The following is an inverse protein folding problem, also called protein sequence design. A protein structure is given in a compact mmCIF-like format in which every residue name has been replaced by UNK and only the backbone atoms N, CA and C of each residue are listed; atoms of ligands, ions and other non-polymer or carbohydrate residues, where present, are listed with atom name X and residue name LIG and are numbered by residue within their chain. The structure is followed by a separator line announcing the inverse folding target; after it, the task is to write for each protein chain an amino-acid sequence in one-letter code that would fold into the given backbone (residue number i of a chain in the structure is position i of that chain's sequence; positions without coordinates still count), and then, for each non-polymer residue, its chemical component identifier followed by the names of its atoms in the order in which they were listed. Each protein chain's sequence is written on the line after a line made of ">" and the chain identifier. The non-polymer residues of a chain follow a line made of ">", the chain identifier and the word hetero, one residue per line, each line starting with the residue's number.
data_IF_439129763879
#
_entry.id   IF_439129763879
#
_cell.length_a   1.000
_cell.length_b   1.000
_cell.length_c   1.000
_cell.angle_alpha   90.00
_cell.angle_beta   90.00
_cell.angle_gamma   90.00
#
_symmetry.space_group_name_H-M   'P 1'
#
loop_
_entity.id
_entity.type
_entity.pdbx_description
1 polymer ?
#
# COMPACT_ATOMS: atom_id res chain seq x y z
N UNK A 1 -7.57 8.65 -32.00
CA UNK A 1 -7.17 9.59 -30.56
C UNK A 1 -5.97 9.74 -30.96
N UNK A 2 -5.52 11.03 -30.28
CA UNK A 2 -4.33 11.91 -30.40
C UNK A 2 -3.06 10.71 -29.64
N UNK A 3 -1.69 10.97 -29.56
CA UNK A 3 -0.79 10.10 -28.72
C UNK A 3 -0.69 10.12 -27.29
N UNK A 4 -0.72 11.27 -26.64
CA UNK A 4 -1.58 11.86 -25.55
C UNK A 4 -2.75 10.60 -24.87
N UNK A 5 -3.61 10.72 -25.41
CA UNK A 5 -4.64 10.30 -25.26
C UNK A 5 -4.18 8.43 -25.56
N UNK A 6 -3.58 8.04 -26.36
CA UNK A 6 -2.89 6.18 -26.58
C UNK A 6 -2.00 6.29 -25.12
N UNK A 7 -1.10 7.31 -24.69
CA UNK A 7 -0.21 7.01 -23.75
C UNK A 7 -0.94 6.76 -22.01
N UNK A 8 -2.30 8.05 -22.03
CA UNK A 8 -3.10 7.62 -21.06
C UNK A 8 -3.82 6.70 -20.82
N UNK A 9 -4.30 5.70 -21.92
CA UNK A 9 -4.85 4.63 -21.77
C UNK A 9 -3.66 3.64 -21.25
N UNK A 10 -2.29 3.83 -21.72
CA UNK A 10 -1.49 2.33 -21.70
C UNK A 10 -0.98 2.85 -20.02
N UNK A 11 -0.62 4.28 -19.47
CA UNK A 11 -0.46 4.07 -18.40
C UNK A 11 -1.97 4.06 -17.36
N UNK A 12 -2.98 4.15 -17.86
CA UNK A 12 -4.01 3.92 -16.83
C UNK A 12 -4.37 1.83 -16.65
N UNK A 13 -4.15 1.42 -17.68
CA UNK A 13 -3.96 0.04 -18.18
C UNK A 13 -3.10 -0.65 -17.00
N UNK A 14 -1.61 0.19 -17.01
CA UNK A 14 -0.55 -0.53 -16.69
C UNK A 14 -0.40 0.13 -14.69
N UNK A 15 -1.25 1.01 -14.17
CA UNK A 15 -1.65 1.23 -13.07
C UNK A 15 -2.11 0.26 -12.56
N UNK A 16 -3.40 -0.18 -13.15
CA UNK A 16 -4.54 -1.01 -12.49
C UNK A 16 -3.66 -2.40 -12.99
N UNK A 17 -2.59 -2.82 -13.84
CA UNK A 17 -1.98 -3.89 -13.46
C UNK A 17 -1.08 -3.83 -12.24
N UNK A 18 -0.27 -2.51 -12.04
CA UNK A 18 0.44 -2.46 -10.74
C UNK A 18 -0.36 -3.36 -9.55
N UNK A 19 -1.09 -2.41 -9.32
CA UNK A 19 -2.33 -2.45 -8.19
C UNK A 19 -2.53 -3.94 -8.28
N UNK A 20 -2.94 -4.85 -9.35
CA UNK A 20 -3.27 -6.15 -9.20
C UNK A 20 -1.65 -6.63 -8.71
N UNK A 21 -0.78 -6.40 -9.45
CA UNK A 21 0.53 -7.24 -8.34
C UNK A 21 0.97 -7.18 -7.70
N UNK A 22 0.68 -5.54 -6.82
CA UNK A 22 0.79 -5.19 -5.65
C UNK A 22 -0.26 -6.31 -4.87
N UNK A 23 -1.27 -6.25 -4.82
CA UNK A 23 -2.31 -7.06 -4.36
C UNK A 23 -1.76 -8.34 -4.45
N UNK A 24 -1.17 -9.21 -5.32
CA UNK A 24 -0.62 -10.36 -5.12
C UNK A 24 0.48 -10.26 -4.13
N UNK A 25 1.52 -9.11 -4.73
CA UNK A 25 2.85 -8.98 -3.81
C UNK A 25 2.33 -9.49 -2.06
N UNK A 26 1.86 -8.53 -1.82
CA UNK A 26 1.48 -7.80 -0.68
C UNK A 26 0.82 -8.56 0.24
N UNK A 27 -0.42 -10.08 -0.03
CA UNK A 27 -0.75 -10.87 0.68
C UNK A 27 -0.52 -11.53 1.74
N UNK A 28 1.04 -11.30 1.57
CA UNK A 28 2.00 -12.35 2.75
C UNK A 28 1.99 -11.33 3.81
N UNK A 29 1.89 -9.84 3.72
CA UNK A 29 1.70 -9.00 4.72
C UNK A 29 0.61 -9.40 5.80
N UNK A 30 -0.54 -9.29 4.89
CA UNK A 30 -1.68 -9.30 5.72
C UNK A 30 -2.41 -10.59 5.94
N UNK A 31 -1.90 -11.79 5.48
CA UNK A 31 -2.78 -13.06 5.61
C UNK A 31 -1.39 -14.19 6.08
N UNK A 32 -0.02 -14.32 6.00
CA UNK A 32 1.26 -14.88 6.20
C UNK A 32 0.81 -15.54 7.68
N UNK A 33 1.05 -14.67 8.83
CA UNK A 33 0.67 -14.81 10.14
C UNK A 33 -0.58 -15.75 10.46
N UNK A 34 -1.68 -15.16 10.17
CA UNK A 34 -3.15 -15.97 10.25
C UNK A 34 -3.35 -17.78 9.59
N UNK A 35 -2.48 -17.59 8.31
CA UNK A 35 -2.18 -18.66 7.77
C UNK A 35 -1.05 -20.13 8.50
N UNK A 36 0.28 -19.02 8.96
CA UNK A 36 1.43 -20.06 9.35
C UNK A 36 0.73 -20.50 10.66
N UNK A 37 0.02 -19.80 12.15
CA UNK A 37 -0.55 -20.19 12.83
C UNK A 37 -1.62 -21.06 12.76
N UNK A 38 -2.43 -21.01 11.51
CA UNK A 38 -3.92 -22.28 10.95
C UNK A 38 -4.90 -21.48 11.99
N UNK A 39 -4.92 -20.17 11.96
CA UNK A 39 -6.04 -19.56 12.38
C UNK A 39 -7.14 -19.31 11.00
N UNK A 40 -6.36 -19.35 9.73
CA UNK A 40 -7.57 -19.65 8.76
C UNK A 40 -6.96 -20.46 7.38
N UNK A 41 -7.55 -21.20 7.21
CA UNK A 41 -7.35 -21.83 5.65
C UNK A 41 -6.89 -20.75 4.98
N UNK A 42 -6.36 -21.24 4.05
CA UNK A 42 -4.88 -20.57 2.87
C UNK A 42 -6.01 -19.83 2.02
N UNK A 43 -7.50 -20.42 1.38
CA UNK A 43 -8.16 -20.04 0.34
C UNK A 43 -8.78 -18.83 0.88
N UNK A 44 -9.21 -19.13 2.38
CA UNK A 44 -10.05 -18.55 3.26
C UNK A 44 -9.40 -17.47 3.76
N UNK A 45 -8.44 -17.34 3.64
CA UNK A 45 -7.28 -16.05 4.19
C UNK A 45 -7.33 -14.96 2.62
N UNK A 46 -6.96 -15.43 2.08
CA UNK A 46 -7.09 -14.91 0.79
C UNK A 46 -8.42 -14.22 -0.16
N UNK A 47 -9.34 -15.04 0.15
CA UNK A 47 -10.67 -14.47 -0.35
C UNK A 47 -10.92 -13.49 0.65
N UNK A 48 -10.98 -13.51 2.17
CA UNK A 48 -11.34 -12.69 2.86
C UNK A 48 -10.33 -11.35 3.25
N UNK A 49 -9.25 -11.37 2.30
CA UNK A 49 -7.99 -10.66 2.53
C UNK A 49 -8.31 -9.31 0.87
N UNK A 50 -9.02 -10.38 -0.14
CA UNK A 50 -9.33 -9.62 -1.20
C UNK A 50 -10.72 -8.99 -1.18
N UNK A 51 -11.31 -8.99 -0.30
CA UNK A 51 -12.75 -8.92 0.15
C UNK A 51 -12.45 -7.55 0.36
N UNK A 52 -11.69 -7.63 1.99
CA UNK A 52 -11.30 -6.34 3.08
C UNK A 52 -10.31 -5.54 1.97
N UNK A 53 -9.87 -6.00 0.97
CA UNK A 53 -9.05 -4.68 0.44
C UNK A 53 -9.86 -4.09 -0.80
N UNK A 54 -10.53 -4.48 -1.27
CA UNK A 54 -11.65 -3.84 -2.12
C UNK A 54 -12.39 -2.92 -1.23
N UNK A 55 -12.72 -3.22 -0.05
CA UNK A 55 -13.79 -2.42 0.83
C UNK A 55 -12.68 -1.44 1.63
N UNK A 56 -11.77 -1.74 1.79
CA UNK A 56 -11.06 -0.65 2.33
C UNK A 56 -10.58 0.67 1.31
N UNK A 57 -10.40 -0.20 0.48
CA UNK A 57 -9.94 1.01 -0.82
C UNK A 57 -10.82 2.40 -1.40
N UNK A 58 -12.21 2.02 -0.57
CA UNK A 58 -13.43 3.02 -0.52
C UNK A 58 -13.54 3.56 0.46
N UNK A 59 -12.33 3.35 1.71
CA UNK A 59 -12.95 3.49 2.60
C UNK A 59 -12.09 5.64 2.95
N UNK A 60 -10.61 5.70 2.00
CA UNK A 60 -10.13 6.87 2.10
C UNK A 60 -9.62 7.25 0.76
N UNK A 61 -9.08 8.51 0.37
CA UNK A 61 -8.56 9.18 -0.66
C UNK A 61 -7.32 10.32 -0.30
N UNK A 62 -6.79 10.16 0.77
CA UNK A 62 -5.65 10.60 1.40
C UNK A 62 -4.71 10.60 0.98
N UNK A 63 -4.32 9.61 0.92
CA UNK A 63 -2.83 8.77 0.17
C UNK A 63 -2.79 9.10 -0.97
N UNK A 64 -4.27 8.79 -2.09
CA UNK A 64 -4.06 9.43 -3.42
C UNK A 64 -3.67 10.93 -3.32
N UNK A 65 -4.24 12.17 -2.46
CA UNK A 65 -4.01 12.75 -2.66
C UNK A 65 -2.65 13.26 -2.41
N UNK A 66 -1.48 12.35 -1.87
CA UNK A 66 -0.30 12.41 -1.41
C UNK A 66 0.31 12.50 -2.43
N UNK A 67 0.13 11.13 -3.09
CA UNK A 67 0.61 11.07 -4.46
C UNK A 67 0.59 12.08 -5.93
N UNK A 68 -0.37 12.69 -5.70
CA UNK A 68 -0.31 13.78 -6.62
C UNK A 68 0.12 14.96 -6.28
N UNK A 69 -0.11 15.39 -5.00
CA UNK A 69 0.54 16.54 -4.29
C UNK A 69 2.34 16.76 -4.09
N UNK A 70 2.38 15.43 -3.38
CA UNK A 70 3.75 15.73 -2.85
C UNK A 70 4.86 15.09 -3.02
N UNK A 71 4.53 14.12 -3.94
CA UNK A 71 6.06 13.88 -5.12
C UNK A 71 6.79 14.38 -6.19
N UNK A 72 5.69 14.41 -7.04
CA UNK A 72 6.56 15.46 -8.33
C UNK A 72 6.12 16.57 -8.53
N UNK A 73 6.92 17.70 -8.32
CA UNK A 73 6.10 18.98 -9.09
C UNK A 73 6.53 19.20 -10.85
N UNK A 74 5.05 18.75 -10.92
CA UNK A 74 4.61 18.25 -12.25
C UNK A 74 3.27 19.41 -12.61
N UNK A 75 2.82 19.31 -11.75
CA UNK A 75 1.70 20.44 -11.34
C UNK A 75 1.43 21.50 -10.33
N UNK A 76 1.13 22.78 -10.48
CA UNK A 76 0.48 23.31 -9.44
C UNK A 76 0.06 22.63 -8.07
N UNK A 77 -0.43 22.26 -7.10
CA UNK A 77 -0.71 21.65 -5.78
C UNK A 77 -2.48 22.34 -5.77
N UNK A 78 -2.09 23.50 -5.80
CA UNK A 78 -3.57 24.28 -5.49
C UNK A 78 -4.62 24.62 -6.84
N UNK A 79 -3.96 24.53 -7.67
CA UNK A 79 -5.14 24.65 -9.35
C UNK A 79 -4.47 23.59 -10.35
N UNK A 80 -3.99 22.78 -10.05
CA UNK A 80 -3.63 21.50 -10.97
C UNK A 80 -3.52 21.81 -12.06
N UNK A 81 -3.10 22.66 -12.45
CA UNK A 81 -2.54 23.31 -13.46
C UNK A 81 -0.93 22.77 -13.80
N UNK A 82 -0.74 22.54 -14.85
CA UNK A 82 0.93 21.73 -15.13
C UNK A 82 2.08 23.32 -14.92
N UNK A 83 3.00 23.15 -14.61
CA UNK A 83 3.77 24.19 -14.40
C UNK A 83 4.46 24.37 -15.73
N UNK A 84 5.26 25.59 -15.70
CA UNK A 84 5.27 26.27 -16.76
C UNK A 84 6.92 25.56 -17.65
N UNK A 85 6.36 24.77 -18.71
CA UNK A 85 7.65 24.20 -19.79
C UNK A 85 7.63 22.84 -19.13
N UNK A 86 6.54 22.38 -18.94
CA UNK A 86 5.86 20.89 -18.90
C UNK A 86 4.35 20.56 -20.02
N UNK A 87 4.49 19.79 -20.50
CA UNK A 87 3.42 19.85 -21.28
C UNK A 87 2.69 18.25 -20.62
N UNK A 88 1.68 17.93 -21.60
CA UNK A 88 0.59 16.86 -21.05
C UNK A 88 1.88 15.58 -21.55
N UNK A 89 2.60 15.84 -22.57
CA UNK A 89 3.10 14.30 -22.66
C UNK A 89 4.72 14.11 -21.87
N UNK A 90 4.52 15.08 -21.66
CA UNK A 90 5.77 15.12 -20.84
C UNK A 90 5.74 14.24 -19.53
N UNK A 91 4.54 15.04 -18.81
CA UNK A 91 4.06 14.57 -17.70
C UNK A 91 3.91 13.43 -17.42
N UNK A 92 2.83 12.93 -18.71
CA UNK A 92 2.70 11.55 -18.92
C UNK A 92 3.49 10.33 -18.80
N UNK A 93 4.76 10.90 -19.76
CA UNK A 93 5.84 9.70 -19.81
C UNK A 93 6.50 10.05 -18.54
N UNK A 94 6.86 10.96 -17.30
CA UNK A 94 7.46 11.14 -16.16
C UNK A 94 6.63 10.04 -15.45
N UNK A 95 5.45 10.15 -15.23
CA UNK A 95 4.43 9.33 -14.19
C UNK A 95 4.51 8.02 -15.18
N UNK A 96 4.46 7.77 -16.35
CA UNK A 96 4.47 6.61 -17.03
C UNK A 96 5.82 5.67 -16.49
N UNK A 97 6.98 5.87 -17.01
CA UNK A 97 8.33 6.30 -16.79
C UNK A 97 8.63 5.62 -15.12
N UNK A 98 8.35 6.27 -14.07
CA UNK A 98 8.06 6.10 -12.92
C UNK A 98 7.38 4.80 -12.26
N UNK A 99 6.38 4.48 -12.84
CA UNK A 99 5.09 3.22 -12.86
C UNK A 99 6.39 1.61 -13.16
N UNK A 100 6.66 2.08 -14.31
CA UNK A 100 7.61 0.93 -14.94
C UNK A 100 8.80 0.67 -14.39
N UNK A 101 9.17 1.65 -13.60
CA UNK A 101 10.43 1.24 -12.81
C UNK A 101 9.69 0.58 -11.57
N UNK A 102 9.06 1.25 -11.07
CA UNK A 102 8.24 0.39 -9.45
C UNK A 102 7.39 -0.72 -9.76
N UNK A 103 7.11 -1.31 -11.35
CA UNK A 103 6.27 -2.90 -11.68
C UNK A 103 7.51 -3.70 -11.90
N UNK A 104 8.59 -3.01 -12.58
CA UNK A 104 9.71 -3.41 -12.85
C UNK A 104 10.87 -4.47 -11.24
N UNK A 105 10.49 -3.37 -10.58
CA UNK A 105 11.29 -3.98 -9.33
C UNK A 105 10.28 -4.84 -8.48
N UNK A 106 9.07 -4.23 -8.57
CA UNK A 106 7.98 -5.85 -7.24
C UNK A 106 8.37 -7.28 -8.47
N UNK A 107 8.26 -7.22 -9.84
CA UNK A 107 8.44 -8.28 -10.74
C UNK A 107 9.84 -8.92 -10.17
N UNK A 108 10.38 -8.02 -9.72
CA UNK A 108 12.08 -8.69 -9.66
C UNK A 108 12.26 -9.60 -7.79
N UNK A 109 11.93 -8.92 -7.05
CA UNK A 109 11.69 -9.27 -5.88
C UNK A 109 10.44 -10.50 -5.69
N UNK A 110 9.80 -10.07 -6.34
CA UNK A 110 8.77 -11.09 -6.03
C UNK A 110 9.84 -12.23 -6.71
N UNK A 111 9.82 -12.46 -8.19
CA UNK A 111 10.70 -13.29 -8.52
C UNK A 111 11.58 -13.99 -8.20
N UNK A 112 12.11 -13.53 -6.92
CA UNK A 112 13.04 -14.36 -6.31
C UNK A 112 12.71 -14.69 -4.54
N UNK A 113 11.41 -14.25 -3.88
CA UNK A 113 10.37 -14.35 -3.28
C UNK A 113 10.90 -13.17 -1.82
N UNK A 114 11.52 -12.22 -2.13
CA UNK A 114 11.89 -11.04 -1.19
C UNK A 114 10.59 -10.22 -0.90
N UNK A 115 10.27 -10.11 0.19
CA UNK A 115 9.14 -9.05 0.49
C UNK A 115 10.00 -7.58 0.17
N UNK A 116 9.45 -6.87 -0.14
CA UNK A 116 9.72 -5.85 -0.26
C UNK A 116 8.56 -4.94 -0.54
N UNK A 117 9.03 -3.56 -0.55
CA UNK A 117 7.87 -2.09 -0.27
C UNK A 117 7.08 -1.81 -1.73
N UNK A 118 6.00 -2.35 -2.18
CA UNK A 118 5.79 -1.78 -3.23
C UNK A 118 5.36 -0.18 -3.17
N UNK A 119 5.47 0.62 -2.05
CA UNK A 119 5.52 2.16 -2.15
C UNK A 119 6.90 2.78 -2.18
N UNK A 120 7.75 2.12 -1.77
CA UNK A 120 9.13 2.63 -2.51
C UNK A 120 9.75 2.43 -3.75
N UNK A 121 9.18 1.47 -4.12
CA UNK A 121 9.15 1.15 -5.45
C UNK A 121 8.55 2.06 -6.45
N UNK A 122 7.44 2.19 -6.22
CA UNK A 122 6.36 3.37 -6.53
C UNK A 122 7.10 5.07 -6.69
N UNK A 123 7.39 5.26 -5.06
CA UNK A 123 8.12 6.23 -4.80
C UNK A 123 9.24 6.80 -5.37
N UNK A 124 10.22 5.60 -5.17
CA UNK A 124 11.59 5.46 -5.98
C UNK A 124 11.22 6.28 -7.28
N UNK A 125 10.87 4.97 -7.99
CA UNK A 125 10.30 4.95 -9.89
C UNK A 125 9.71 6.58 -10.17
N UNK A 126 8.80 7.05 -9.70
CA UNK A 126 8.34 8.33 -9.97
C UNK A 126 9.30 9.39 -9.36
N UNK A 127 10.20 9.30 -8.32
CA UNK A 127 11.27 10.49 -7.55
C UNK A 127 12.17 10.61 -8.93
N UNK A 128 12.85 9.15 -9.20
CA UNK A 128 14.16 8.64 -10.25
C UNK A 128 13.74 9.05 -11.63
N UNK A 129 12.14 8.93 -12.22
CA UNK A 129 11.82 9.56 -13.44
C UNK A 129 11.91 11.36 -13.46
N UNK A 130 11.40 11.50 -12.37
CA UNK A 130 10.91 13.33 -11.79
C UNK A 130 12.64 14.02 -12.18
N UNK A 131 13.55 12.86 -11.25
CA UNK A 131 15.02 13.53 -11.55
C UNK A 131 15.72 13.65 -12.80
N UNK A 132 15.24 12.36 -13.70
CA UNK A 132 16.00 12.13 -14.92
C UNK A 132 15.55 13.52 -15.98
N UNK A 133 13.91 13.92 -15.76
CA UNK A 133 13.33 14.98 -16.65
C UNK A 133 13.46 16.22 -15.97
N UNK A 134 13.44 16.47 -15.04
CA UNK A 134 13.30 18.09 -14.39
C UNK A 134 13.39 18.15 -13.39
N UNK A 135 15.31 17.04 -13.16
CA UNK A 135 16.58 17.33 -12.25
C UNK A 135 15.69 17.30 -10.25
N UNK A 136 16.77 17.87 -10.07
CA UNK A 136 16.19 17.81 -8.32
C UNK A 136 14.95 18.79 -7.91
N UNK A 137 14.89 19.95 -9.06
CA UNK A 137 13.38 21.43 -8.59
C UNK A 137 12.27 20.34 -9.25
N UNK A 138 12.16 19.37 -9.90
CA UNK A 138 11.09 18.51 -10.40
C UNK A 138 10.80 17.41 -9.44
N UNK A 139 11.22 17.31 -7.78
CA UNK A 139 10.42 16.36 -7.10
C UNK A 139 10.09 17.42 -6.12
N UNK A 140 9.15 17.05 -5.21
CA UNK A 140 8.80 17.79 -3.92
C UNK A 140 9.50 17.38 -3.17
N UNK A 141 10.79 17.46 -2.32
CA UNK A 141 11.54 17.08 -1.27
C UNK A 141 10.86 17.41 0.04
N UNK A 142 10.14 18.74 0.26
CA UNK A 142 9.61 18.51 1.47
C UNK A 142 8.07 17.65 1.96
N UNK A 143 7.33 17.90 0.40
CA UNK A 143 6.33 16.64 0.60
C UNK A 143 6.89 15.42 0.55
N UNK A 144 8.11 14.65 -0.01
CA UNK A 144 8.55 13.49 0.03
C UNK A 144 8.78 13.01 1.66
N UNK A 145 10.06 14.01 1.78
CA UNK A 145 10.54 14.21 3.13
C UNK A 145 9.67 13.59 4.16
N UNK A 146 8.53 14.43 4.73
CA UNK A 146 7.26 14.02 5.44
C UNK A 146 6.11 12.93 5.43
N UNK A 147 5.69 12.90 3.87
CA UNK A 147 5.07 11.77 3.35
C UNK A 147 5.21 10.97 3.22
N UNK A 148 6.71 10.33 2.71
CA UNK A 148 7.36 9.08 2.28
C UNK A 148 8.70 9.17 3.54
N UNK A 149 9.77 9.68 3.55
CA UNK A 149 10.86 9.11 4.03
C UNK A 149 10.67 8.84 5.78
N UNK A 150 10.12 10.26 5.97
CA UNK A 150 10.01 10.07 7.61
C UNK A 150 8.60 8.47 8.24
N UNK A 151 8.00 8.32 7.79
CA UNK A 151 6.87 7.49 8.07
C UNK A 151 7.65 6.69 7.50
N UNK A 152 8.54 6.05 6.26
CA UNK A 152 9.38 5.05 6.15
C UNK A 152 10.40 4.78 7.00
N UNK A 153 10.69 5.26 7.65
CA UNK A 153 11.73 4.74 8.84
C UNK A 153 10.84 4.67 10.53
N UNK A 154 10.23 5.56 10.52
CA UNK A 154 9.66 5.56 11.98
C UNK A 154 8.53 4.83 12.28
N UNK A 155 7.88 4.23 11.00
CA UNK A 155 6.88 3.38 11.35
C UNK A 155 6.67 1.93 11.68
N UNK A 156 8.03 1.59 10.94
CA UNK A 156 8.66 -0.08 11.65
C UNK A 156 9.16 0.01 12.92
N UNK A 157 9.75 1.04 13.47
CA UNK A 157 10.33 1.28 14.90
C UNK A 157 8.89 1.24 15.68
N UNK A 158 8.05 2.10 14.89
CA UNK A 158 6.71 1.88 16.48
C UNK A 158 6.09 0.97 16.36
N UNK A 159 5.57 0.36 14.98
CA UNK A 159 5.31 -1.18 14.83
C UNK A 159 5.67 -2.05 15.79
N UNK A 160 6.88 -1.88 15.74
CA UNK A 160 7.68 -2.89 16.92
C UNK A 160 7.69 -3.00 18.43
N UNK A 161 7.41 -1.23 19.07
CA UNK A 161 7.43 -1.22 20.09
C UNK A 161 6.13 -1.40 20.36
N UNK A 162 4.98 -0.82 19.82
CA UNK A 162 3.76 -1.14 20.50
C UNK A 162 3.62 -2.59 20.35
N UNK A 163 3.98 -3.16 19.14
CA UNK A 163 3.22 -4.78 19.19
C UNK A 163 4.53 -5.71 20.33
N UNK A 164 5.65 -5.32 20.70
CA UNK A 164 6.70 -5.66 22.26
C UNK A 164 5.75 -5.34 23.11
N UNK A 165 5.20 -3.77 23.24
CA UNK A 165 4.28 -3.65 24.76
C UNK A 165 2.50 -4.37 24.97
N UNK A 166 2.31 -4.44 23.88
CA UNK A 166 1.52 -5.48 23.32
C UNK A 166 1.43 -6.79 23.62
N UNK A 167 2.24 -7.39 23.32
CA UNK A 167 2.48 -8.82 23.89
C UNK A 167 2.74 -8.89 25.05
N UNK A 168 3.44 -7.98 25.48
CA UNK A 168 4.19 -8.16 26.68
C UNK A 168 2.85 -8.24 27.53
N UNK A 169 1.47 -7.36 27.19
CA UNK A 169 0.75 -6.97 28.00
C UNK A 169 -0.23 -7.99 28.10
N UNK A 170 -0.76 -9.03 26.84
CA UNK A 170 -0.97 -9.89 26.09
C UNK A 170 -1.07 -10.91 27.63
N UNK A 171 0.38 -11.55 27.12
CA UNK A 171 1.37 -12.81 28.18
C UNK A 171 0.88 -12.02 29.96
N UNK A 172 0.81 -10.86 30.31
CA UNK A 172 0.72 -10.39 31.51
C UNK A 172 -0.89 -10.74 31.98
N UNK A 173 -1.46 -10.03 31.31
CA UNK A 173 -3.46 -10.50 31.43
C UNK A 173 -3.37 -11.98 31.41
N UNK A 174 -3.26 -12.67 30.54
CA UNK A 174 -3.47 -14.00 29.98
C UNK A 174 -2.74 -15.25 30.74
N UNK A 175 -1.61 -15.15 31.76
CA UNK A 175 -0.91 -15.54 32.62
C UNK A 175 -1.93 -16.60 33.41
N UNK A 176 -2.89 -16.43 33.48
CA UNK A 176 -3.52 -17.31 34.75
C UNK A 176 -4.72 -17.78 33.28
N UNK A 177 -4.90 -17.87 32.30
CA UNK A 177 -6.19 -18.06 31.79
C UNK A 177 -5.37 -19.58 30.85
N UNK A 178 -6.26 -20.89 31.39
CA UNK A 178 -5.86 -22.53 30.86
C UNK A 178 -5.36 -22.12 29.50
N UNK A 179 -3.56 -22.77 28.95
CA UNK A 179 -3.94 -22.79 27.77
C UNK A 179 -4.10 -23.20 26.41
N UNK A 180 -5.55 -24.08 26.63
CA UNK A 180 -6.20 -24.33 25.31
C UNK A 180 -7.20 -23.46 25.66
N UNK A 181 -8.29 -22.79 26.18
CA UNK A 181 -9.04 -21.51 26.06
C UNK A 181 -8.38 -20.65 25.36
N UNK A 182 -7.02 -20.36 26.16
CA UNK A 182 -6.52 -19.54 25.69
C UNK A 182 -6.07 -19.23 23.93
N UNK A 183 -5.29 -20.42 23.72
CA UNK A 183 -5.28 -20.62 21.83
C UNK A 183 -6.81 -20.59 21.46
N UNK A 184 -7.75 -20.78 21.63
CA UNK A 184 -9.00 -20.64 20.96
C UNK A 184 -9.23 -19.50 21.00
N UNK A 185 -9.33 -18.66 22.23
CA UNK A 185 -9.97 -16.59 22.33
C UNK A 185 -8.91 -16.79 21.13
N UNK A 186 -7.56 -16.40 21.66
CA UNK A 186 -6.73 -15.54 20.07
C UNK A 186 -6.61 -16.31 18.81
N UNK A 187 -7.16 -17.19 18.69
CA UNK A 187 -7.15 -17.72 17.13
C UNK A 187 -8.49 -16.81 16.62
N UNK A 188 -9.68 -16.46 17.42
CA UNK A 188 -10.53 -15.92 16.96
C UNK A 188 -10.05 -14.02 16.95
N UNK A 189 -9.45 -13.78 17.97
CA UNK A 189 -8.62 -12.40 17.90
C UNK A 189 -7.90 -12.09 17.00
N UNK A 190 -6.94 -12.84 16.12
CA UNK A 190 -6.22 -12.95 15.19
C UNK A 190 -6.96 -12.81 14.14
N UNK A 191 -7.82 -13.85 13.97
CA UNK A 191 -8.74 -13.57 12.50
C UNK A 191 -9.72 -12.21 12.56
N UNK A 192 -9.73 -11.27 13.31
CA UNK A 192 -10.18 -10.18 13.39
C UNK A 192 -9.41 -9.05 13.34
N UNK A 193 -7.89 -9.50 13.53
CA UNK A 193 -7.06 -7.97 13.54
C UNK A 193 -6.25 -8.52 12.09
N UNK A 194 -5.98 -9.84 11.37
CA UNK A 194 -5.76 -10.29 10.25
C UNK A 194 -6.96 -9.70 9.43
N UNK A 195 -8.02 -9.52 9.45
CA UNK A 195 -8.68 -9.02 8.69
C UNK A 195 -9.06 -7.38 8.54
N UNK A 196 -8.49 -6.81 9.82
CA UNK A 196 -8.16 -5.28 10.04
C UNK A 196 -6.92 -4.73 9.28
N UNK A 197 -6.32 -5.51 9.15
CA UNK A 197 -4.98 -5.59 8.44
C UNK A 197 -4.67 -5.55 7.08
N UNK A 198 -5.86 -6.70 6.12
CA UNK A 198 -5.95 -6.50 5.44
C UNK A 198 -7.01 -5.60 4.47
N UNK A 199 -7.88 -4.74 5.77
CA UNK A 199 -8.94 -3.44 5.82
C UNK A 199 -7.85 -2.26 5.48
N UNK A 200 -7.04 -2.52 6.45
CA UNK A 200 -5.86 -1.61 6.38
C UNK A 200 -5.19 -1.28 4.94
N UNK A 201 -4.43 -2.46 4.81
CA UNK A 201 -4.11 -2.67 3.07
C UNK A 201 -4.71 -1.89 2.27
N UNK A 202 -6.15 -2.17 1.90
CA UNK A 202 -6.62 -1.59 0.89
C UNK A 202 -6.79 -0.03 1.19
N UNK A 203 -7.27 -0.13 2.61
CA UNK A 203 -7.08 1.72 2.55
C UNK A 203 -5.75 2.39 2.09
N UNK A 204 -4.32 2.03 2.26
CA UNK A 204 -3.86 2.58 2.53
C UNK A 204 -3.09 2.28 0.65
N UNK A 205 -3.00 0.86 0.52
CA UNK A 205 -1.97 0.19 -1.36
C UNK A 205 -2.91 0.43 -2.01
N UNK A 206 -4.41 0.70 -1.95
CA UNK A 206 -4.98 1.19 -3.42
C UNK A 206 -5.07 2.25 -4.01
N UNK A 207 -4.85 3.09 -2.59
CA UNK A 207 -4.97 4.58 -3.11
C UNK A 207 -3.90 4.98 -3.46
N UNK A 208 -2.62 4.32 -3.87
CA UNK A 208 -1.10 5.26 -4.03
C UNK A 208 -1.47 4.75 -6.09
N UNK A 209 -2.37 3.84 -6.51
CA UNK A 209 -2.55 3.64 -7.99
C UNK A 209 -3.63 4.31 -8.03
N UNK A 210 -4.50 4.73 -7.36
CA UNK A 210 -5.43 5.88 -7.85
C UNK A 210 -4.97 7.28 -7.83
N UNK A 211 -3.80 7.47 -7.06
CA UNK A 211 -3.26 8.64 -7.21
C UNK A 211 -2.54 8.53 -8.64
N UNK A 212 -1.97 7.54 -8.78
CA UNK A 212 -1.53 7.68 -10.04
C UNK A 212 -2.00 7.77 -11.51
N UNK A 213 -3.07 7.24 -11.29
CA UNK A 213 -3.74 7.58 -12.31
C UNK A 213 -4.74 9.55 -12.26
N UNK A 214 -4.91 9.39 -10.84
CA UNK A 214 -5.34 10.60 -10.52
C UNK A 214 -4.64 12.03 -11.54
N UNK A 215 -2.81 11.83 -10.94
CA UNK A 215 -1.84 12.82 -11.40
C UNK A 215 -1.84 12.44 -13.03
N UNK A 216 -2.18 11.70 -13.68
CA UNK A 216 -2.34 11.66 -15.26
C UNK A 216 -3.52 12.15 -15.63
N UNK A 217 -4.52 11.74 -15.03
CA UNK A 217 -5.73 12.84 -15.75
C UNK A 217 -5.92 14.11 -15.42
N UNK A 218 -5.23 14.63 -14.02
CA UNK A 218 -5.04 15.89 -14.13
C UNK A 218 -3.65 16.44 -14.59
N UNK A 219 -2.92 15.68 -15.42
CA UNK A 219 -1.68 16.25 -16.59
C UNK A 219 -2.37 16.36 -17.76
N UNK A 220 -3.20 15.51 -18.36
CA UNK A 220 -3.92 15.91 -19.28
C UNK A 220 -5.33 16.66 -19.08
N UNK A 221 -5.80 17.43 -18.02
CA UNK A 221 -6.74 18.20 -17.98
C UNK A 221 -8.13 17.36 -17.88
N UNK A 222 -7.82 16.13 -17.74
CA UNK A 222 -9.29 14.80 -17.86
C UNK A 222 -9.74 15.16 -16.35
N UNK A 223 -8.96 15.53 -15.79
CA UNK A 223 -9.76 15.54 -14.33
C UNK A 223 -9.37 16.69 -13.42
N UNK A 224 -10.08 17.89 -13.35
CA UNK A 224 -9.94 19.20 -12.63
C UNK A 224 -10.76 19.30 -11.36
N UNK A 225 -10.12 20.74 -10.24
CA UNK A 225 -10.92 20.60 -9.17
C UNK A 225 -9.66 20.29 -8.15
N UNK A 226 -10.13 19.97 -6.79
CA UNK A 226 -9.22 20.07 -5.78
C UNK A 226 -9.60 18.44 -5.60
N UNK A 227 -8.62 17.19 -5.76
CA UNK A 227 -8.80 15.92 -5.56
C UNK A 227 -9.35 15.74 -4.11
N UNK A 228 -8.64 16.58 -2.96
CA UNK A 228 -8.89 16.41 -1.26
C UNK A 228 -10.74 16.61 -1.47
N UNK A 229 -10.98 17.91 -1.68
CA UNK A 229 -12.48 18.33 -1.65
C UNK A 229 -13.38 17.76 -2.05
N UNK A 230 -13.46 17.52 -3.37
CA UNK A 230 -14.38 16.91 -4.49
C UNK A 230 -14.30 15.53 -4.28
N UNK A 231 -13.27 14.65 -4.15
CA UNK A 231 -12.75 13.47 -4.03
C UNK A 231 -13.00 12.76 -5.22
N UNK A 232 -11.94 11.67 -5.41
CA UNK A 232 -12.06 10.98 -6.85
C UNK A 232 -12.98 10.30 -7.69
N UNK A 233 -12.94 10.62 -8.90
CA UNK A 233 -14.27 9.58 -9.42
C UNK A 233 -14.37 7.74 -8.87
N UNK A 234 -15.52 7.57 -9.41
CA UNK A 234 -15.82 6.43 -8.51
C UNK A 234 -15.52 5.35 -9.10
N UNK A 235 -14.91 5.49 -10.79
CA UNK A 235 -14.97 4.78 -11.78
C UNK A 235 -13.35 4.06 -11.00
N UNK A 236 -12.07 5.17 -10.85
CA UNK A 236 -10.93 5.08 -10.66
C UNK A 236 -10.70 4.14 -9.01
N UNK A 237 -11.37 4.68 -7.90
CA UNK A 237 -12.01 3.96 -6.90
C UNK A 237 -12.39 2.15 -7.15
N UNK A 238 -13.54 1.92 -7.93
CA UNK A 238 -13.36 0.72 -8.09
C UNK A 238 -12.61 -0.05 -8.58
N UNK A 239 -12.06 0.69 -10.18
CA UNK A 239 -11.20 -0.38 -10.80
C UNK A 239 -10.08 -0.65 -10.14
N UNK A 240 -9.14 0.15 -8.72
CA UNK A 240 -8.55 -0.21 -8.18
C UNK A 240 -8.65 -1.22 -7.66
N UNK A 241 -9.77 -0.96 -6.52
CA UNK A 241 -10.10 -1.50 -5.38
C UNK A 241 -10.40 -3.29 -6.35
N UNK A 242 -10.91 -3.42 -7.17
CA UNK A 242 -11.02 -4.58 -8.22
C UNK A 242 -9.95 -5.51 -8.24
N UNK A 243 -8.78 -4.61 -8.74
CA UNK A 243 -7.13 -4.32 -9.09
C UNK A 243 -7.00 -5.45 -8.05
N UNK A 244 -6.72 -4.72 -6.68
CA UNK A 244 -5.47 -4.67 -5.59
C UNK A 244 -6.63 -6.01 -4.93
N UNK A 245 -8.20 -5.96 -4.57
CA UNK A 245 -8.88 -7.60 -4.21
C UNK A 245 -8.33 -8.69 -4.88
N UNK A 246 -8.79 -8.78 -6.59
CA UNK A 246 -8.40 -9.59 -7.48
C UNK A 246 -7.16 -10.03 -7.43
N UNK A 247 -5.94 -9.39 -7.55
CA UNK A 247 -4.41 -9.79 -7.50
C UNK A 247 -3.88 -10.13 -5.78
N UNK A 248 -5.22 -10.01 -4.24
CA UNK A 248 -5.01 -10.23 -3.48
C UNK A 248 -5.36 -12.12 -3.37
N UNK A 249 -6.57 -12.49 -4.16
CA UNK A 249 -7.43 -13.14 -4.17
C UNK A 249 -6.00 -14.53 -4.94
N UNK A 250 -5.61 -13.84 -5.62
CA UNK A 250 -4.65 -14.70 -6.62
C UNK A 250 -3.73 -15.39 -5.49
N UNK A 251 -3.53 -14.52 -4.67
CA UNK A 251 -2.14 -14.80 -3.47
C UNK A 251 -0.61 -13.92 -3.75
N UNK A 252 0.25 -14.30 -3.26
CA UNK A 252 1.50 -14.25 -3.40
C UNK A 252 2.48 -15.26 -2.64
N UNK A 253 2.04 -16.42 -3.31
CA UNK A 253 2.45 -17.93 -2.38
C UNK A 253 4.08 -17.63 -2.09
N UNK A 254 4.95 -17.46 -2.96
CA UNK A 254 6.38 -17.41 -2.52
C UNK A 254 6.32 -16.36 -1.53
N UNK A 255 6.05 -15.34 -1.53
CA UNK A 255 5.87 -14.22 -0.17
C UNK A 255 5.57 -14.83 1.05
N UNK A 256 4.16 -15.40 0.70
CA UNK A 256 3.19 -15.82 2.02
C UNK A 256 4.34 -17.09 2.71
N UNK A 257 4.84 -17.69 1.48
CA UNK A 257 5.86 -18.67 2.47
C UNK A 257 7.02 -18.43 2.62
N UNK A 258 7.71 -17.21 2.48
CA UNK A 258 8.80 -16.57 2.50
C UNK A 258 8.50 -15.79 4.05
N UNK A 259 7.72 -15.38 4.58
CA UNK A 259 7.23 -14.38 5.44
C UNK A 259 6.53 -15.45 6.38
N UNK A 260 5.63 -16.55 6.28
CA UNK A 260 5.35 -17.60 7.10
C UNK A 260 5.93 -18.44 8.42
N UNK A 261 6.94 -18.80 7.02
CA UNK A 261 7.93 -19.77 7.57
C UNK A 261 9.60 -19.81 7.41
N UNK A 262 9.84 -18.40 7.10
CA UNK A 262 10.90 -17.95 6.65
C UNK A 262 11.85 -16.90 7.41
N UNK A 263 10.90 -16.26 8.39
CA UNK A 263 11.66 -15.44 9.27
C UNK A 263 11.70 -15.67 10.87
N UNK A 264 10.21 -15.99 11.37
CA UNK A 264 10.01 -16.02 13.04
C UNK A 264 9.10 -16.92 13.10
N UNK A 265 9.13 -18.06 14.40
CA UNK A 265 7.84 -19.34 14.35
C UNK A 265 7.16 -17.82 15.32
N UNK A 266 5.94 -18.10 14.97
CA UNK A 266 4.81 -16.65 15.35
C UNK A 266 3.79 -17.64 16.36
N UNK A 267 3.26 -17.53 17.50
CA UNK A 267 2.21 -18.05 18.10
C UNK A 267 1.26 -17.01 17.94
N UNK A 268 -0.44 -18.06 18.31
CA UNK A 268 -1.14 -16.66 18.32
C UNK A 268 -1.72 -15.40 18.69
N UNK A 269 -1.40 -15.49 20.25
CA UNK A 269 -1.05 -14.19 21.02
C UNK A 269 -0.24 -13.17 20.28
N UNK A 270 0.96 -13.47 20.01
CA UNK A 270 2.18 -12.68 19.46
C UNK A 270 1.33 -11.88 18.01
N UNK A 271 0.65 -13.24 17.17
CA UNK A 271 0.22 -12.63 15.61
C UNK A 271 -1.13 -11.67 16.03
N UNK A 272 -1.49 -12.00 17.16
CA UNK A 272 -2.70 -10.92 17.80
C UNK A 272 -2.15 -9.34 17.74
N UNK A 273 -0.99 -9.28 18.81
CA UNK A 273 -0.98 -8.33 18.64
C UNK A 273 0.07 -7.39 17.88
N UNK A 274 0.70 -8.61 17.23
CA UNK A 274 1.41 -7.63 15.82
C UNK A 274 0.44 -7.62 14.58
N UNK A 275 -0.47 -8.10 14.39
CA UNK A 275 -1.43 -7.67 13.24
C UNK A 275 -2.43 -6.37 13.90
N UNK A 276 -2.51 -5.88 15.19
CA UNK A 276 -3.64 -5.27 15.60
C UNK A 276 -2.26 -3.98 15.69
N UNK A 277 -0.95 -4.09 15.96
CA UNK A 277 0.19 -2.63 16.09
C UNK A 277 -0.16 -2.36 14.31
N UNK A 278 0.37 -3.05 13.72
CA UNK A 278 0.28 -3.11 11.74
C UNK A 278 -1.07 -2.04 11.38
N UNK A 279 -2.48 -3.05 11.71
CA UNK A 279 -3.28 -2.21 11.49
C UNK A 279 -3.72 -0.76 12.03
N UNK A 280 -3.56 -0.98 13.25
CA UNK A 280 -3.29 0.41 14.05
C UNK A 280 -2.33 1.78 13.37
N UNK A 281 -1.44 1.47 13.16
CA UNK A 281 -0.22 2.27 12.32
C UNK A 281 -0.21 2.35 10.74
N UNK A 282 -1.14 1.17 10.13
CA UNK A 282 -1.51 1.84 8.82
C UNK A 282 -2.07 2.44 8.48
N UNK A 283 -3.94 2.10 9.27
CA UNK A 283 -5.01 3.12 9.46
C UNK A 283 -4.62 4.51 9.92
N UNK A 284 -3.72 5.04 10.54
CA UNK A 284 -3.37 5.98 11.45
C UNK A 284 -2.88 6.93 10.16
N UNK A 285 -1.48 6.29 9.70
CA UNK A 285 -0.90 6.92 8.63
C UNK A 285 -1.74 6.94 7.70
N UNK A 286 -2.53 5.92 6.61
CA UNK A 286 -3.25 6.80 5.84
C UNK A 286 -4.82 7.53 6.24
N UNK A 287 -5.36 7.87 7.43
CA UNK A 287 -5.92 8.84 7.49
C UNK A 287 -4.98 10.28 7.62
N UNK A 288 -3.67 9.88 8.16
CA UNK A 288 -2.90 11.38 7.44
C UNK A 288 -2.19 11.82 6.69
N UNK A 289 -2.62 10.93 5.50
CA UNK A 289 -2.15 10.91 4.06
C UNK A 289 -0.62 10.88 4.14
N UNK A 290 -0.29 9.85 5.19
CA UNK A 290 0.95 9.25 5.04
C UNK A 290 1.31 8.07 4.51
N UNK A 291 1.60 7.99 2.93
CA UNK A 291 2.53 6.78 2.28
C UNK A 291 3.08 6.00 2.67
N UNK A 292 2.38 4.99 3.88
CA UNK A 292 3.82 3.86 4.06
C UNK A 292 4.30 3.00 3.76
N UNK A 293 4.96 2.09 3.85
CA UNK A 293 5.25 0.70 3.83
C UNK A 293 4.90 -0.53 4.60
N UNK A 294 3.57 -0.88 4.01
CA UNK A 294 2.53 -2.00 4.87
C UNK A 294 3.87 -3.56 5.32
N UNK A 295 4.57 -3.32 4.23
CA UNK A 295 6.00 -4.65 4.30
C UNK A 295 6.92 -3.95 5.72
N UNK A 296 7.14 -3.39 5.56
CA UNK A 296 7.82 -2.62 6.58
C UNK A 296 7.44 -3.06 8.11
N UNK A 297 6.13 -2.06 8.22
CA UNK A 297 5.41 -2.12 9.06
C UNK A 297 4.70 -3.65 9.83
N UNK A 298 4.56 -4.51 9.08
CA UNK A 298 3.86 -5.71 9.24
C UNK A 298 5.79 -6.82 9.36
N UNK A 299 6.50 -6.29 9.15
CA UNK A 299 7.96 -6.64 9.61
C UNK A 299 8.54 -6.28 10.82
N UNK A 300 8.22 -5.18 11.17
CA UNK A 300 8.86 -4.47 12.37
C UNK A 300 8.27 -4.74 13.70
N UNK A 301 6.65 -5.02 13.25
CA UNK A 301 5.78 -5.65 14.11
C UNK A 301 5.97 -7.13 14.88
#
# INVERSE_FOLDING_TARGET
>A
MSAEMIILVLLIATALAFDFTNGFHDTGNAMATSIATRALKPKTAVLLAGVLNLVGAFLSVEVAVTVTTSVLRVQDSDTGQLLPGIDASMGLTIIFAGLIGGILWNLLTWLFGIPSSSSHALFGGLIGAGLAALGLKGVNWGGVSQKVLIPAVAAPLIAGLVAACGTWLVYRITRKVLSRRREEGFRWGQIATASLVALSHGTNDAQKTMGVIALALITTGHLTGDVKNDGLPIWIIASCALAIGLGTYLGGWRVIRTLGKGLVEIESPQGLAAEASSAAIILSSSAAGMALSTTHVATGS
#
